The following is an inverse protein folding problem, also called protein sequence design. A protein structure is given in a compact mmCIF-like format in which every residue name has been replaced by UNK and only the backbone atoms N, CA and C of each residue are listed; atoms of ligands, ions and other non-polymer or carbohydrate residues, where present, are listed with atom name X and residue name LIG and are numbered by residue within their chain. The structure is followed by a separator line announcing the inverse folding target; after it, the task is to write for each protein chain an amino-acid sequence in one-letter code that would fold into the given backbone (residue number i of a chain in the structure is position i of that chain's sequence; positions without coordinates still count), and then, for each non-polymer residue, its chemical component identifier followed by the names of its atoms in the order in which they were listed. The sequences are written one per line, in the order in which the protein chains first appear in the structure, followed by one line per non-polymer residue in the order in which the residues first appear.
data_IF_029675424604
#
_entry.id   IF_029675424604
#
_cell.length_a   1.000
_cell.length_b   1.000
_cell.length_c   1.000
_cell.angle_alpha   90.00
_cell.angle_beta   90.00
_cell.angle_gamma   90.00
#
_symmetry.space_group_name_H-M   'P 1'
#
loop_
_entity.id
_entity.type
_entity.pdbx_description
1 polymer ?
#
# COMPACT_ATOMS: atom_id res chain seq x y z
N UNK A 1 -3.79 -19.12 29.61
CA UNK A 1 -3.72 -18.16 28.38
C UNK A 1 -1.75 -18.52 28.84
N UNK A 2 -1.44 -19.44 28.32
CA UNK A 2 0.10 -19.97 28.37
C UNK A 2 0.84 -18.41 27.79
N UNK A 3 2.40 -18.06 28.37
CA UNK A 3 3.08 -17.19 28.34
C UNK A 3 3.87 -16.83 27.19
N UNK A 4 3.63 -18.20 26.46
CA UNK A 4 3.98 -17.92 25.24
C UNK A 4 3.34 -17.12 24.59
N UNK A 5 1.84 -16.76 24.28
CA UNK A 5 0.54 -16.71 23.42
C UNK A 5 0.72 -14.82 24.37
N UNK A 6 1.15 -14.56 25.23
CA UNK A 6 1.56 -13.43 25.74
C UNK A 6 2.96 -12.72 25.61
N UNK A 7 3.96 -13.49 25.52
CA UNK A 7 5.17 -13.25 24.44
C UNK A 7 5.25 -12.99 23.21
N UNK A 8 4.37 -13.56 22.44
CA UNK A 8 4.11 -13.62 21.32
C UNK A 8 3.02 -12.45 20.80
N UNK A 9 2.42 -12.37 21.25
CA UNK A 9 1.45 -10.86 21.32
C UNK A 9 2.04 -9.58 21.67
N UNK A 10 2.82 -9.48 22.68
CA UNK A 10 3.62 -8.23 23.06
C UNK A 10 4.74 -8.26 22.14
N UNK A 11 5.18 -9.23 21.41
CA UNK A 11 6.08 -9.01 20.20
C UNK A 11 5.75 -8.49 18.77
N UNK A 12 4.59 -9.02 18.34
CA UNK A 12 3.81 -8.55 17.77
C UNK A 12 2.81 -7.21 17.55
N UNK A 13 2.95 -7.23 18.94
CA UNK A 13 1.88 -5.51 19.02
C UNK A 13 3.06 -4.69 19.42
N UNK A 14 3.98 -4.85 19.29
CA UNK A 14 5.28 -3.59 20.03
C UNK A 14 5.98 -3.69 18.52
N UNK A 15 5.51 -2.77 18.05
CA UNK A 15 6.83 -2.48 16.70
C UNK A 15 7.42 -1.70 16.89
N UNK A 16 8.97 -1.93 16.82
CA UNK A 16 9.82 -1.36 17.24
C UNK A 16 9.53 0.23 16.88
N UNK A 17 8.99 1.22 17.40
CA UNK A 17 8.89 2.93 16.71
C UNK A 17 10.69 3.33 16.29
N UNK A 18 11.54 2.23 16.25
CA UNK A 18 13.16 3.33 15.94
C UNK A 18 13.09 2.82 14.19
N UNK A 19 12.52 1.87 14.27
CA UNK A 19 12.52 0.64 12.69
C UNK A 19 11.51 1.60 11.99
N UNK A 20 10.72 2.44 11.98
CA UNK A 20 10.45 3.83 10.78
C UNK A 20 11.29 4.59 10.76
N UNK A 21 12.38 5.15 11.59
CA UNK A 21 12.96 6.28 10.97
C UNK A 21 13.96 5.38 9.84
N UNK A 22 13.98 6.39 8.72
CA UNK A 22 15.27 6.49 7.60
C UNK A 22 16.27 6.20 7.90
N UNK A 23 17.02 6.85 9.01
CA UNK A 23 18.28 6.84 9.27
C UNK A 23 18.64 5.51 9.58
N UNK A 24 17.63 4.78 10.94
CA UNK A 24 18.10 3.78 11.11
C UNK A 24 18.42 2.46 10.16
N UNK A 25 17.28 3.03 8.72
CA UNK A 25 17.39 1.32 7.84
C UNK A 25 18.40 1.91 6.77
N UNK A 26 18.99 3.08 6.74
CA UNK A 26 19.92 3.66 5.90
C UNK A 26 19.58 3.83 4.55
N UNK A 27 17.93 4.45 4.43
CA UNK A 27 17.57 4.64 3.18
C UNK A 27 18.31 6.01 2.56
N UNK A 28 18.21 6.10 0.93
CA UNK A 28 18.40 7.10 0.97
C UNK A 28 17.80 8.48 1.67
N UNK A 29 18.42 9.61 1.43
CA UNK A 29 18.05 10.90 1.89
C UNK A 29 18.10 11.78 1.04
N UNK A 30 17.15 12.13 0.27
CA UNK A 30 17.24 13.17 -0.59
C UNK A 30 16.94 14.41 -0.29
N UNK A 31 16.35 14.82 0.76
CA UNK A 31 16.06 16.43 1.24
C UNK A 31 16.10 16.00 2.78
N UNK A 32 15.90 17.04 3.21
CA UNK A 32 15.14 17.41 4.46
C UNK A 32 13.82 17.20 4.99
N UNK A 33 13.62 18.24 3.95
CA UNK A 33 12.10 17.85 3.50
C UNK A 33 11.55 16.71 3.30
N UNK A 34 11.56 16.32 2.38
CA UNK A 34 11.23 14.25 2.02
C UNK A 34 11.75 13.50 2.96
N UNK A 35 13.06 13.44 4.20
CA UNK A 35 12.64 12.75 5.22
C UNK A 35 11.60 13.13 6.21
N UNK A 36 11.48 14.60 6.03
CA UNK A 36 10.32 14.59 7.27
C UNK A 36 9.46 14.40 6.99
N UNK A 37 8.55 14.53 5.62
CA UNK A 37 7.43 13.34 5.03
C UNK A 37 7.01 12.06 5.29
N UNK A 38 8.44 11.48 5.21
CA UNK A 38 8.39 9.94 5.32
C UNK A 38 8.93 9.49 6.68
N UNK A 39 9.21 10.10 7.40
CA UNK A 39 8.97 10.03 9.17
C UNK A 39 8.05 9.86 9.63
N UNK A 40 6.85 11.11 8.90
CA UNK A 40 6.05 11.93 9.54
C UNK A 40 4.71 10.72 9.57
N UNK A 41 4.67 10.11 7.99
CA UNK A 41 4.24 8.82 7.66
C UNK A 41 4.20 7.73 8.04
N UNK A 42 5.38 7.16 8.79
CA UNK A 42 5.54 6.23 9.33
C UNK A 42 5.19 6.48 11.19
N UNK A 43 5.13 7.76 11.84
CA UNK A 43 5.06 8.09 12.59
C UNK A 43 3.43 8.45 13.00
N UNK A 44 2.86 8.49 11.98
CA UNK A 44 1.26 8.53 11.84
C UNK A 44 0.63 7.28 11.84
N UNK A 45 1.61 6.54 11.08
CA UNK A 45 0.99 4.93 10.58
C UNK A 45 1.12 4.52 12.06
N UNK A 46 1.52 4.67 13.07
CA UNK A 46 2.36 3.70 14.18
C UNK A 46 1.23 5.21 15.59
N UNK A 47 0.99 6.00 15.05
CA UNK A 47 -0.27 6.51 16.01
C UNK A 47 -1.49 6.23 15.65
N UNK A 48 -1.70 5.42 14.26
CA UNK A 48 -3.27 4.59 14.04
C UNK A 48 -2.77 3.30 15.18
N UNK A 49 -2.04 2.50 14.46
CA UNK A 49 -1.51 1.05 15.58
C UNK A 49 -1.86 0.99 16.62
N UNK A 50 -1.13 2.07 17.66
CA UNK A 50 -0.81 2.03 18.78
C UNK A 50 -2.39 2.76 19.79
N UNK A 51 -3.40 3.32 18.70
CA UNK A 51 -4.42 3.97 19.10
C UNK A 51 -5.87 2.95 19.04
N UNK A 52 -5.53 2.27 17.95
CA UNK A 52 -6.53 1.10 17.61
C UNK A 52 -5.99 -0.61 18.46
N UNK A 53 -5.03 -0.85 18.32
CA UNK A 53 -4.68 -1.63 19.51
C UNK A 53 -4.70 -1.70 20.96
N UNK A 54 -5.19 -0.61 21.71
CA UNK A 54 -5.81 -0.42 23.26
C UNK A 54 -7.32 -0.34 23.07
N UNK A 55 -7.60 -0.11 21.81
CA UNK A 55 -9.33 0.45 21.92
C UNK A 55 -9.87 -0.85 21.98
N UNK A 56 -11.14 -0.49 22.62
CA UNK A 56 -12.41 -1.39 22.88
C UNK A 56 -13.39 -1.32 21.52
N UNK A 57 -13.76 -0.48 21.01
CA UNK A 57 -14.38 -0.37 19.63
C UNK A 57 -13.80 0.76 18.74
N UNK A 58 -14.07 1.06 17.59
CA UNK A 58 -13.25 1.85 16.55
C UNK A 58 -13.78 3.24 16.77
N UNK A 59 -14.81 3.56 17.39
CA UNK A 59 -14.81 4.87 18.01
C UNK A 59 -14.42 5.73 19.06
N UNK A 60 -13.67 4.81 19.57
CA UNK A 60 -12.34 5.14 20.55
C UNK A 60 -11.55 5.67 20.37
N UNK A 61 -10.78 5.59 18.96
CA UNK A 61 -9.84 5.40 18.44
C UNK A 61 -10.46 6.71 17.32
N UNK A 62 -11.54 6.24 16.37
CA UNK A 62 -11.08 7.00 15.03
C UNK A 62 -11.26 8.61 15.60
N UNK A 63 -11.62 9.22 16.26
CA UNK A 63 -11.76 10.37 16.71
C UNK A 63 -10.30 11.33 16.73
N UNK A 64 -9.63 10.57 17.66
CA UNK A 64 -8.27 10.64 17.38
C UNK A 64 -7.28 10.44 16.31
N UNK A 65 -7.88 9.76 15.33
CA UNK A 65 -7.03 10.14 14.07
C UNK A 65 -7.49 10.80 13.27
N UNK A 66 -8.75 11.70 13.44
CA UNK A 66 -8.98 12.58 12.35
C UNK A 66 -8.55 13.71 13.26
N UNK A 67 -7.72 14.04 14.33
CA UNK A 67 -7.11 15.09 14.59
C UNK A 67 -5.80 15.61 13.76
N UNK A 68 -5.41 13.91 12.83
CA UNK A 68 -3.93 14.30 12.68
C UNK A 68 -4.20 14.99 11.31
N UNK A 69 -2.95 15.87 10.93
CA UNK A 69 -2.96 16.63 9.44
C UNK A 69 -3.61 15.50 8.68
N UNK A 70 -4.93 16.50 7.79
CA UNK A 70 -5.21 15.44 6.61
C UNK A 70 -4.26 15.05 5.63
N UNK A 71 -3.16 15.18 5.36
CA UNK A 71 -2.52 14.33 4.59
C UNK A 71 -2.13 13.31 4.91
N UNK A 72 -1.87 12.93 6.64
CA UNK A 72 -1.35 11.64 7.07
C UNK A 72 -2.21 10.87 7.51
N UNK A 73 -3.65 11.38 8.17
CA UNK A 73 -5.01 10.28 8.34
C UNK A 73 -5.05 8.97 7.60
N UNK A 74 -4.98 8.37 6.47
CA UNK A 74 -4.90 7.77 5.94
C UNK A 74 -4.04 6.78 6.05
N UNK A 75 -2.65 7.33 6.47
CA UNK A 75 -1.53 6.11 7.03
C UNK A 75 -1.77 6.01 8.20
N UNK A 76 -2.65 6.43 9.01
CA UNK A 76 -2.75 5.98 10.31
C UNK A 76 -4.09 5.51 10.91
N UNK A 77 -5.07 5.60 9.58
CA UNK A 77 -6.44 4.46 9.30
C UNK A 77 -5.70 3.19 8.64
N UNK A 78 -4.72 2.94 7.80
CA UNK A 78 -3.73 2.05 7.76
C UNK A 78 -2.77 1.02 8.87
N UNK A 79 -2.25 1.93 9.80
CA UNK A 79 -1.73 1.15 11.32
C UNK A 79 -3.22 0.45 12.25
N UNK A 80 -4.59 1.63 11.92
CA UNK A 80 -5.32 1.02 12.70
C UNK A 80 -5.78 -0.11 12.72
N UNK A 81 -6.10 -0.83 10.76
CA UNK A 81 -6.09 -1.68 10.44
C UNK A 81 -5.30 -2.48 10.52
N UNK A 82 -4.25 -2.21 10.10
CA UNK A 82 -3.15 -3.28 11.17
C UNK A 82 -3.27 -4.21 12.60
N UNK A 83 -3.37 -2.98 13.61
CA UNK A 83 -3.37 -3.69 14.46
C UNK A 83 -4.82 -4.51 14.83
N UNK A 84 -5.74 -3.94 14.41
CA UNK A 84 -6.95 -5.02 14.53
C UNK A 84 -6.84 -6.24 13.93
N UNK A 85 -6.36 -6.57 12.84
CA UNK A 85 -6.02 -7.92 11.92
C UNK A 85 -5.14 -8.56 12.98
N UNK A 86 -3.59 -7.55 13.66
CA UNK A 86 -3.06 -8.77 14.70
C UNK A 86 -3.92 -9.19 15.90
N UNK A 87 -4.78 -8.17 16.22
CA UNK A 87 -5.86 -8.26 17.43
C UNK A 87 -6.85 -9.79 17.11
N UNK A 88 -7.23 -9.51 16.14
CA UNK A 88 -8.43 -10.29 15.70
C UNK A 88 -7.80 -12.23 15.25
N UNK A 89 -6.51 -12.38 14.55
CA UNK A 89 -6.03 -13.40 14.32
C UNK A 89 -5.28 -13.74 15.51
N UNK A 90 -4.52 -13.36 16.51
CA UNK A 90 -4.30 -13.80 17.88
C UNK A 90 -5.29 -14.17 18.90
N UNK A 91 -6.69 -13.76 18.77
CA UNK A 91 -7.62 -13.82 19.40
C UNK A 91 -8.04 -15.21 19.89
N UNK A 92 -8.56 -15.44 20.81
CA UNK A 92 -9.13 -16.59 20.88
C UNK A 92 -9.93 -17.61 19.88
N UNK A 93 -10.97 -16.51 19.81
CA UNK A 93 -12.13 -16.65 18.87
C UNK A 93 -11.89 -15.70 17.97
N UNK A 94 -12.36 -16.47 16.57
CA UNK A 94 -11.93 -15.15 15.53
C UNK A 94 -13.18 -13.58 15.87
N UNK A 95 -12.29 -13.56 15.59
CA UNK A 95 -12.78 -11.48 16.11
C UNK A 95 -12.99 -11.30 14.90
N UNK A 96 -14.15 -10.10 14.83
CA UNK A 96 -14.52 -9.28 13.31
C UNK A 96 -14.05 -7.86 13.65
N UNK A 97 -13.29 -7.53 14.13
CA UNK A 97 -12.95 -6.19 14.19
C UNK A 97 -12.47 -5.12 12.80
N UNK A 98 -11.39 -6.47 12.13
CA UNK A 98 -11.74 -5.67 10.63
C UNK A 98 -12.89 -5.88 10.43
N UNK A 99 -13.87 -6.47 10.20
CA UNK A 99 -14.96 -6.10 10.00
C UNK A 99 -15.97 -5.47 9.93
N UNK A 100 -16.35 -5.16 10.78
CA UNK A 100 -16.81 -4.19 11.59
C UNK A 100 -16.18 -2.59 11.31
N UNK A 101 -14.44 -2.67 11.40
CA UNK A 101 -14.18 -1.29 10.83
C UNK A 101 -14.23 -0.92 9.65
N UNK A 102 -14.26 -2.22 8.73
CA UNK A 102 -14.33 -2.20 7.29
C UNK A 102 -16.05 -1.47 7.04
N UNK A 103 -16.91 -1.80 7.87
CA UNK A 103 -18.24 -1.50 7.81
C UNK A 103 -18.54 -0.08 7.95
N UNK A 104 -17.54 0.56 9.35
CA UNK A 104 -17.92 1.53 9.86
C UNK A 104 -16.58 2.46 9.70
N UNK A 105 -16.04 3.54 10.80
CA UNK A 105 -15.26 4.35 10.24
C UNK A 105 -14.26 4.10 9.39
N UNK A 106 -13.68 2.99 9.37
CA UNK A 106 -12.72 2.48 8.56
C UNK A 106 -13.15 2.46 6.64
N UNK A 107 -14.63 2.77 6.51
CA UNK A 107 -15.23 2.60 5.13
C UNK A 107 -14.09 3.43 4.20
N UNK A 108 -13.66 4.59 4.81
CA UNK A 108 -13.59 5.95 3.82
C UNK A 108 -11.88 5.40 3.82
N UNK A 109 -11.01 4.91 4.13
CA UNK A 109 -10.38 4.22 4.38
C UNK A 109 -9.55 2.76 3.47
N UNK A 110 -11.00 2.28 2.69
CA UNK A 110 -11.00 0.97 2.43
C UNK A 110 -9.62 0.01 1.70
N UNK A 111 -9.32 0.87 0.62
CA UNK A 111 -8.13 0.53 -0.09
C UNK A 111 -6.80 0.59 1.00
N UNK A 112 -6.50 1.49 2.15
CA UNK A 112 -5.42 1.48 3.43
C UNK A 112 -5.58 0.54 4.38
N UNK A 113 -6.79 0.13 4.70
CA UNK A 113 -7.41 -1.09 5.67
C UNK A 113 -6.91 -2.33 4.97
N UNK A 114 -7.38 -2.99 3.78
CA UNK A 114 -6.34 -3.53 3.48
C UNK A 114 -5.21 -4.12 2.97
N UNK A 115 -4.63 -2.80 2.57
CA UNK A 115 -2.44 -2.58 2.78
C UNK A 115 -2.60 -3.04 4.22
N UNK A 116 -2.88 -1.83 5.16
CA UNK A 116 -2.56 -2.87 6.93
C UNK A 116 -2.88 -3.91 6.89
N UNK A 117 -4.19 -4.64 7.00
CA UNK A 117 -4.43 -6.17 7.15
C UNK A 117 -3.23 -6.76 6.19
N UNK A 118 -2.23 -6.23 5.55
CA UNK A 118 -1.27 -7.36 4.66
C UNK A 118 0.04 -6.80 5.58
N UNK A 119 0.27 -6.21 6.25
CA UNK A 119 1.20 -5.68 7.44
C UNK A 119 1.45 -6.43 8.90
N UNK A 120 -0.14 -6.92 8.82
CA UNK A 120 -0.32 -7.85 9.80
C UNK A 120 0.02 -9.49 9.51
N UNK A 121 -0.32 -9.51 7.63
CA UNK A 121 -0.04 -11.04 7.67
C UNK A 121 1.69 -10.93 7.22
N UNK A 122 1.90 -10.07 7.17
CA UNK A 122 3.97 -9.98 7.15
C UNK A 122 4.50 -10.38 8.47
N UNK A 123 4.19 -10.03 9.61
CA UNK A 123 4.21 -10.10 11.01
C UNK A 123 3.46 -11.14 11.89
N UNK A 124 2.67 -11.91 10.98
CA UNK A 124 1.98 -12.89 11.97
C UNK A 124 2.18 -13.75 10.80
N UNK A 125 3.01 -15.18 12.12
CA UNK A 125 3.02 -16.63 11.62
C UNK A 125 1.83 -17.17 10.32
N UNK A 126 2.54 -17.65 9.22
CA UNK A 126 2.01 -18.05 8.32
C UNK A 126 0.34 -19.20 8.73
N UNK A 127 0.95 -19.77 9.67
CA UNK A 127 -0.51 -20.60 9.67
C UNK A 127 -2.09 -20.27 10.49
N UNK A 128 -1.45 -18.33 11.25
CA UNK A 128 -2.23 -17.64 10.94
C UNK A 128 -2.76 -16.70 10.19
N UNK A 129 -2.84 -17.32 8.85
CA UNK A 129 -2.88 -16.21 7.73
C UNK A 129 -4.48 -16.24 7.39
N UNK A 130 -4.97 -17.46 7.24
CA UNK A 130 -6.47 -17.88 6.88
C UNK A 130 -7.16 -17.40 8.09
N UNK A 131 -6.82 -16.67 9.35
CA UNK A 131 -7.87 -15.97 9.95
C UNK A 131 -8.28 -14.29 9.66
N UNK A 132 -7.46 -13.56 8.73
CA UNK A 132 -7.39 -12.42 8.01
C UNK A 132 -8.72 -11.81 7.54
N UNK A 133 -9.42 -11.32 8.15
CA UNK A 133 -10.52 -10.64 6.74
C UNK A 133 -10.17 -10.09 5.98
N UNK A 134 -11.03 -10.22 4.93
CA UNK A 134 -10.40 -9.82 3.52
C UNK A 134 -11.80 -10.39 2.86
N UNK A 135 -12.78 -9.81 3.18
CA UNK A 135 -14.40 -10.01 2.25
C UNK A 135 -14.80 -9.45 1.30
N UNK A 136 -13.94 -8.79 0.71
CA UNK A 136 -13.90 -7.97 -0.69
C UNK A 136 -13.04 -9.10 -1.82
N UNK A 137 -13.54 -9.91 -2.51
CA UNK A 137 -12.87 -10.97 -3.44
C UNK A 137 -11.97 -9.67 -4.36
N UNK A 138 -12.22 -8.78 -4.96
CA UNK A 138 -12.06 -7.07 -5.74
C UNK A 138 -10.50 -6.74 -4.77
N UNK A 139 -10.87 -6.37 -3.85
CA UNK A 139 -9.96 -5.58 -2.88
C UNK A 139 -8.65 -6.20 -2.07
N UNK A 140 -9.14 -7.73 -2.05
CA UNK A 140 -8.34 -8.76 -1.11
C UNK A 140 -6.76 -8.79 -2.01
N UNK A 141 -6.51 -8.14 -3.12
CA UNK A 141 -5.05 -8.25 -3.46
C UNK A 141 -4.58 -6.93 -3.05
N UNK A 142 -5.05 -6.55 -2.47
CA UNK A 142 -4.57 -5.27 -1.68
C UNK A 142 -3.52 -5.78 -0.38
N UNK A 143 -4.11 -6.80 0.19
CA UNK A 143 -3.26 -7.51 1.48
C UNK A 143 -1.79 -7.99 1.07
N UNK A 144 -1.75 -8.62 -0.43
CA UNK A 144 -0.35 -8.85 -0.72
C UNK A 144 0.51 -7.74 -1.13
N UNK A 145 -0.20 -6.40 -2.07
CA UNK A 145 0.31 -5.41 -1.67
C UNK A 145 0.90 -4.68 -0.53
N UNK A 146 0.17 -4.89 0.66
CA UNK A 146 0.97 -4.20 1.89
C UNK A 146 1.52 -5.36 2.24
N UNK A 147 1.69 -6.32 2.09
CA UNK A 147 2.72 -7.70 2.60
C UNK A 147 4.25 -7.65 1.57
N UNK A 148 3.99 -6.83 0.33
CA UNK A 148 5.10 -6.67 -0.09
C UNK A 148 5.72 -5.27 0.47
N UNK A 149 4.95 -4.37 0.32
CA UNK A 149 5.50 -3.35 0.56
C UNK A 149 6.07 -3.85 1.87
N UNK A 150 5.71 -4.03 3.26
CA UNK A 150 6.81 -4.21 4.11
C UNK A 150 7.32 -4.92 4.10
N UNK A 151 7.18 -5.88 3.51
CA UNK A 151 8.71 -7.07 2.96
C UNK A 151 10.30 -6.09 2.53
N UNK A 152 9.63 -5.26 1.39
CA UNK A 152 10.64 -4.61 1.19
C UNK A 152 11.28 -3.26 1.77
N UNK A 153 10.62 -3.06 2.81
CA UNK A 153 10.70 -1.85 3.64
C UNK A 153 11.22 -2.11 4.74
N UNK A 154 11.34 -3.61 6.01
CA UNK A 154 12.15 -4.17 6.55
C UNK A 154 12.85 -5.30 6.18
N UNK A 155 13.01 -5.64 5.22
CA UNK A 155 13.63 -6.19 4.59
C UNK A 155 14.60 -6.51 3.06
N UNK A 156 14.75 -5.10 2.90
CA UNK A 156 15.31 -4.41 1.95
C UNK A 156 16.64 -4.86 1.28
N UNK A 157 17.23 -5.54 2.27
CA UNK A 157 18.11 -6.53 1.37
C UNK A 157 17.96 -7.24 0.65
N UNK A 158 16.97 -8.45 1.14
CA UNK A 158 16.62 -9.48 0.52
C UNK A 158 15.83 -9.33 -0.93
N UNK A 159 14.36 -8.60 -0.56
CA UNK A 159 13.39 -7.88 -1.13
C UNK A 159 14.19 -7.03 -2.31
N UNK A 160 14.60 -5.85 -1.98
CA UNK A 160 14.98 -4.97 -3.29
C UNK A 160 16.43 -5.32 -3.84
N UNK A 161 17.51 -5.51 -2.89
CA UNK A 161 18.89 -5.69 -3.32
C UNK A 161 19.47 -6.98 -3.77
N UNK A 162 18.65 -8.30 -3.41
CA UNK A 162 18.89 -9.62 -3.85
C UNK A 162 18.02 -9.67 -4.64
N UNK A 163 16.68 -8.49 -4.72
CA UNK A 163 15.42 -8.89 -5.75
C UNK A 163 14.49 -10.43 -5.41
N UNK A 164 14.85 -11.02 -4.07
CA UNK A 164 14.25 -12.25 -4.41
C UNK A 164 12.49 -12.00 -3.97
N UNK A 165 11.70 -13.28 -4.64
CA UNK A 165 10.74 -13.27 -4.71
C UNK A 165 10.60 -14.67 -4.30
N UNK A 166 9.13 -15.34 -3.56
CA UNK A 166 8.88 -16.47 -3.06
C UNK A 166 8.34 -17.69 -4.22
N UNK A 167 8.95 -18.69 -4.78
CA UNK A 167 8.34 -19.28 -5.91
C UNK A 167 7.42 -20.41 -5.14
N UNK A 168 7.92 -20.87 -3.80
CA UNK A 168 6.13 -20.95 -2.99
C UNK A 168 5.37 -20.78 -2.63
N UNK A 169 5.43 -19.24 -2.97
CA UNK A 169 4.09 -18.60 -2.29
C UNK A 169 2.96 -19.22 -2.04
N UNK A 170 2.17 -18.69 -0.93
CA UNK A 170 0.78 -19.45 -1.41
C UNK A 170 0.04 -18.96 -0.25
N UNK A 171 -1.23 -18.15 -1.16
CA UNK A 171 -1.86 -17.32 -0.70
C UNK A 171 -3.29 -17.71 -0.22
N UNK A 172 -3.80 -17.46 0.79
CA UNK A 172 -4.99 -17.87 1.76
C UNK A 172 -6.11 -17.16 1.44
N UNK A 173 -5.90 -16.18 -0.19
CA UNK A 173 -7.62 -15.56 0.48
C UNK A 173 -8.30 -15.64 -1.06
N UNK A 174 -7.88 -17.05 -2.05
CA UNK A 174 -8.12 -17.15 -3.22
C UNK A 174 -7.71 -16.72 -4.93
N UNK A 175 -8.39 -17.52 -6.07
CA UNK A 175 -8.27 -17.18 -6.89
C UNK A 175 -7.07 -17.67 -7.78
N UNK A 176 -6.30 -16.88 -8.70
CA UNK A 176 -5.30 -17.75 -10.00
C UNK A 176 -4.16 -17.54 -8.85
N UNK A 177 -3.61 -19.09 -8.24
CA UNK A 177 -2.24 -19.10 -7.89
C UNK A 177 -1.04 -18.11 -8.39
N UNK A 178 -1.10 -18.26 -9.79
CA UNK A 178 0.05 -17.53 -10.23
C UNK A 178 0.16 -15.82 -9.98
N UNK A 179 -0.95 -15.18 -9.88
CA UNK A 179 -1.11 -13.93 -9.72
C UNK A 179 -0.59 -13.43 -8.03
N UNK A 180 -0.43 -13.94 -7.07
CA UNK A 180 0.60 -13.55 -5.63
C UNK A 180 1.88 -12.70 -6.25
N UNK A 181 2.75 -13.41 -6.66
CA UNK A 181 3.70 -12.91 -6.52
C UNK A 181 3.70 -11.27 -7.06
N UNK A 182 2.62 -10.68 -8.64
CA UNK A 182 2.75 -9.59 -8.71
C UNK A 182 2.14 -8.95 -8.42
N UNK A 183 0.96 -9.25 -6.95
CA UNK A 183 0.59 -8.44 -5.77
C UNK A 183 1.75 -8.33 -4.90
N UNK A 184 2.32 -8.72 -5.25
CA UNK A 184 3.70 -8.80 -3.87
C UNK A 184 4.43 -7.74 -4.60
N UNK A 185 4.70 -7.62 -5.97
CA UNK A 185 5.43 -6.62 -6.42
C UNK A 185 4.85 -5.11 -6.28
N UNK A 186 3.83 -5.30 -6.66
CA UNK A 186 3.18 -3.81 -6.36
C UNK A 186 3.29 -3.40 -5.16
N UNK A 187 2.87 -4.06 -4.16
CA UNK A 187 3.82 -3.56 -2.63
C UNK A 187 5.23 -3.21 -2.69
N UNK A 188 6.29 -3.71 -3.72
CA UNK A 188 7.40 -3.56 -3.25
C UNK A 188 7.68 -2.19 -4.29
N UNK A 189 7.03 -2.20 -5.15
CA UNK A 189 6.95 -1.28 -6.43
C UNK A 189 6.69 0.17 -5.12
N UNK A 190 5.76 -0.02 -4.67
CA UNK A 190 5.38 1.23 -3.52
C UNK A 190 6.19 1.74 -2.75
N UNK A 191 6.97 0.96 -1.76
CA UNK A 191 8.06 0.45 -1.08
C UNK A 191 9.28 1.30 -1.58
N UNK A 192 9.56 1.21 -2.91
CA UNK A 192 10.70 1.97 -3.50
C UNK A 192 10.83 3.00 -3.36
N UNK A 193 9.48 3.71 -4.16
CA UNK A 193 9.47 5.25 -3.21
C UNK A 193 10.08 5.46 -1.76
N UNK A 194 9.82 4.94 -1.04
CA UNK A 194 10.20 5.06 0.18
C UNK A 194 11.62 4.81 0.37
N UNK A 195 12.30 3.80 -0.01
CA UNK A 195 13.44 3.22 0.50
C UNK A 195 14.56 3.76 -0.62
N UNK A 196 14.14 4.81 -1.93
CA UNK A 196 15.04 5.33 -2.38
C UNK A 196 14.79 6.89 -1.92
N UNK A 197 13.63 7.03 -0.89
CA UNK A 197 13.90 8.64 -0.63
C UNK A 197 13.36 9.42 -1.49
N UNK A 198 12.71 8.86 -2.03
CA UNK A 198 11.22 9.97 -3.11
C UNK A 198 12.55 10.37 -4.22
N UNK A 199 13.66 9.57 -4.73
CA UNK A 199 14.11 9.86 -5.77
C UNK A 199 13.90 9.23 -6.89
N UNK A 200 13.43 10.14 -7.98
CA UNK A 200 12.61 9.77 -9.08
C UNK A 200 13.79 8.32 -10.06
N UNK A 201 14.99 9.10 -9.99
CA UNK A 201 16.28 8.68 -10.52
C UNK A 201 16.45 7.27 -10.05
N UNK A 202 16.83 7.18 -9.01
CA UNK A 202 17.03 5.78 -7.87
C UNK A 202 16.33 5.17 -8.23
N UNK A 203 14.79 5.17 -8.36
CA UNK A 203 13.69 4.27 -8.13
C UNK A 203 13.72 3.70 -9.36
N UNK A 204 13.63 4.76 -10.84
CA UNK A 204 13.64 3.96 -11.92
C UNK A 204 15.31 2.65 -11.94
N UNK A 205 16.39 3.20 -11.99
CA UNK A 205 17.79 2.56 -11.62
C UNK A 205 17.37 1.14 -10.60
N UNK A 206 16.65 1.02 -9.66
CA UNK A 206 16.66 0.00 -8.89
C UNK A 206 15.77 -1.08 -9.54
N UNK A 207 14.32 -0.45 -9.89
CA UNK A 207 13.31 -1.14 -11.03
C UNK A 207 14.04 -1.93 -11.99
N UNK A 208 15.44 -0.78 -12.67
CA UNK A 208 15.33 -1.45 -14.23
C UNK A 208 16.75 -2.79 -13.63
N UNK A 209 17.44 -2.67 -12.34
CA UNK A 209 17.76 -4.23 -11.58
C UNK A 209 17.03 -5.15 -11.47
N UNK A 210 15.55 -5.54 -11.54
CA UNK A 210 14.41 -6.38 -11.40
C UNK A 210 14.26 -7.48 -12.83
N UNK A 211 14.31 -7.88 -12.69
CA UNK A 211 13.91 -8.60 -13.99
C UNK A 211 12.26 -8.09 -15.01
N UNK A 212 12.64 -8.13 -16.02
CA UNK A 212 11.20 -7.16 -16.73
C UNK A 212 10.29 -7.74 -16.60
N UNK A 213 9.76 -9.04 -16.32
CA UNK A 213 8.52 -9.63 -16.32
C UNK A 213 7.88 -9.13 -14.80
N UNK A 214 8.63 -8.09 -13.90
CA UNK A 214 8.10 -7.46 -12.50
C UNK A 214 7.98 -6.05 -12.41
N UNK A 215 8.58 -5.46 -13.78
CA UNK A 215 8.95 -4.01 -14.17
C UNK A 215 7.69 -3.50 -13.44
N UNK A 216 6.86 -3.92 -14.80
CA UNK A 216 5.12 -3.25 -14.95
C UNK A 216 4.41 -3.18 -13.63
N UNK A 217 4.76 -3.94 -12.49
CA UNK A 217 4.09 -3.98 -11.05
C UNK A 217 4.63 -3.38 -10.34
N UNK A 218 6.04 -3.44 -10.58
CA UNK A 218 6.72 -2.10 -9.76
C UNK A 218 6.86 -0.57 -9.69
N UNK A 219 6.74 -0.32 -11.15
CA UNK A 219 6.27 0.88 -11.55
C UNK A 219 4.87 1.40 -11.33
N UNK A 220 3.70 0.64 -11.50
CA UNK A 220 2.38 0.48 -10.53
C UNK A 220 2.68 1.02 -9.27
N UNK A 221 3.33 0.18 -8.55
CA UNK A 221 3.53 0.63 -7.09
C UNK A 221 4.22 2.10 -7.10
N UNK A 222 5.01 2.40 -7.32
CA UNK A 222 6.00 3.70 -7.45
C UNK A 222 5.26 4.74 -7.81
N UNK A 223 3.95 4.50 -8.84
CA UNK A 223 3.26 6.06 -9.01
C UNK A 223 2.27 5.57 -8.36
N UNK A 224 1.51 4.97 -7.66
CA UNK A 224 0.52 4.45 -6.69
C UNK A 224 1.11 5.73 -5.25
N UNK A 225 2.58 5.14 -4.71
CA UNK A 225 3.27 5.97 -4.03
C UNK A 225 3.41 7.65 -3.79
N UNK A 226 4.14 7.74 -4.81
CA UNK A 226 4.46 8.75 -5.59
C UNK A 226 3.25 9.91 -5.45
N UNK A 227 1.70 9.27 -6.21
CA UNK A 227 0.63 10.06 -5.96
C UNK A 227 0.09 10.23 -4.27
N UNK A 228 -0.07 9.13 -3.47
CA UNK A 228 -0.53 8.82 -2.26
C UNK A 228 0.36 9.50 -1.22
N UNK A 229 1.35 9.56 -1.33
CA UNK A 229 2.47 10.05 -0.42
C UNK A 229 2.62 11.29 -0.58
N UNK A 230 3.21 11.65 -1.93
CA UNK A 230 4.09 12.73 -2.28
C UNK A 230 5.92 12.76 -1.86
N UNK A 231 5.96 13.62 -2.32
CA UNK A 231 7.71 13.92 -1.70
C UNK A 231 8.45 14.03 -2.65
N UNK A 232 7.91 14.56 -4.07
CA UNK A 232 8.13 14.85 -5.78
C UNK A 232 7.84 16.38 -5.82
N UNK A 233 8.85 16.56 -6.06
CA UNK A 233 8.34 18.24 -6.73
C UNK A 233 8.16 17.90 -8.06
N UNK A 234 7.65 18.82 -8.83
CA UNK A 234 6.70 18.68 -10.46
C UNK A 234 7.69 18.35 -11.30
N UNK A 235 8.82 19.04 -11.17
CA UNK A 235 10.24 18.82 -12.12
C UNK A 235 10.67 17.10 -11.77
N UNK A 236 11.27 16.67 -10.61
CA UNK A 236 11.19 15.10 -10.19
C UNK A 236 10.00 14.08 -11.14
N UNK A 237 8.70 14.72 -10.58
CA UNK A 237 7.67 13.59 -10.97
C UNK A 237 7.71 13.89 -12.77
N UNK A 238 7.99 14.56 -13.43
CA UNK A 238 7.60 14.89 -15.32
C UNK A 238 9.19 14.61 -15.35
N UNK A 239 10.42 14.22 -14.41
CA UNK A 239 11.30 13.48 -15.00
C UNK A 239 11.09 11.80 -14.92
N UNK A 240 10.58 11.55 -13.74
CA UNK A 240 10.31 10.25 -13.80
C UNK A 240 8.85 9.67 -14.71
N UNK A 241 8.13 10.38 -14.81
CA UNK A 241 6.96 10.01 -15.83
C UNK A 241 8.26 9.78 -16.92
N UNK A 242 8.99 10.49 -18.00
CA UNK A 242 9.91 10.68 -18.63
C UNK A 242 10.74 8.84 -18.55
N UNK A 243 11.28 9.42 -17.55
CA UNK A 243 11.97 7.88 -17.57
C UNK A 243 11.56 6.32 -17.12
N UNK A 244 10.28 6.47 -17.16
CA UNK A 244 9.46 5.22 -16.59
C UNK A 244 8.88 4.54 -18.52
N UNK A 245 9.12 5.43 -19.65
CA UNK A 245 9.62 4.56 -21.12
C UNK A 245 8.22 3.98 -21.11
N UNK A 246 7.99 2.84 -21.68
CA UNK A 246 7.03 1.54 -22.38
C UNK A 246 6.45 1.62 -20.51
N UNK A 247 6.28 1.78 -19.62
CA UNK A 247 5.84 1.73 -18.63
C UNK A 247 5.01 2.80 -17.77
N UNK A 248 5.27 3.75 -18.65
CA UNK A 248 3.70 4.75 -18.36
C UNK A 248 2.62 4.57 -18.22
N UNK A 249 1.97 3.36 -19.19
CA UNK A 249 0.55 3.24 -18.61
C UNK A 249 0.51 2.71 -17.31
N UNK A 250 1.22 1.91 -16.74
CA UNK A 250 1.31 1.32 -15.59
C UNK A 250 1.39 1.80 -14.37
N UNK A 251 2.30 3.24 -15.03
CA UNK A 251 2.68 4.33 -13.55
C UNK A 251 1.46 5.44 -13.59
N UNK A 252 0.69 5.17 -14.72
CA UNK A 252 -0.52 6.37 -14.45
C UNK A 252 -1.37 5.52 -14.02
N UNK A 253 -1.71 3.87 -14.34
CA UNK A 253 -3.00 3.52 -13.28
C UNK A 253 -2.54 3.28 -12.02
N UNK A 254 -0.93 3.28 -11.55
CA UNK A 254 -0.69 3.82 -10.00
C UNK A 254 -1.10 4.76 -9.39
N UNK A 255 -0.86 5.65 -10.01
CA UNK A 255 -0.99 6.91 -10.01
C UNK A 255 -2.83 7.38 -9.67
N UNK A 256 -3.12 6.53 -10.37
CA UNK A 256 -5.10 6.99 -10.86
C UNK A 256 -5.57 6.06 -9.62
N UNK A 257 -5.21 4.95 -9.24
CA UNK A 257 -5.38 4.08 -8.12
C UNK A 257 -4.74 4.93 -6.53
N UNK A 258 -3.45 5.88 -6.51
CA UNK A 258 -3.39 6.17 -5.27
C UNK A 258 -4.13 7.88 -5.12
N UNK A 259 -4.65 8.33 -6.26
CA UNK A 259 -5.62 9.42 -6.28
C UNK A 259 -6.90 8.95 -5.82
N UNK A 260 -7.39 8.01 -5.93
CA UNK A 260 -8.60 6.81 -6.11
C UNK A 260 -8.89 7.09 -4.97
N UNK A 261 -7.90 6.51 -3.92
CA UNK A 261 -8.06 6.12 -2.42
C UNK A 261 -7.99 7.38 -1.77
N UNK A 262 -7.36 8.70 -2.27
CA UNK A 262 -6.98 10.06 -1.10
C UNK A 262 -9.03 10.54 -1.70
N UNK A 263 -9.38 10.50 -3.07
CA UNK A 263 -10.92 11.09 -3.36
C UNK A 263 -11.99 10.51 -2.44
N UNK A 264 -11.65 8.92 -1.96
CA UNK A 264 -12.46 8.23 -1.47
C UNK A 264 -12.72 8.69 0.34
N UNK A 265 -11.64 8.70 0.37
CA UNK A 265 -11.13 8.89 2.14
C UNK A 265 -11.47 10.68 2.15
N UNK A 266 -11.60 11.32 1.08
CA UNK A 266 -11.83 12.87 1.68
C UNK A 266 -10.36 13.52 1.43
N UNK A 267 -9.04 12.92 1.39
CA UNK A 267 -8.13 13.25 1.80
C UNK A 267 -7.20 13.70 0.52
N UNK A 268 -7.95 14.40 -0.96
CA UNK A 268 -6.82 14.96 -1.47
C UNK A 268 -6.59 16.70 -1.16
N UNK A 269 -4.86 16.73 -1.22
CA UNK A 269 -4.10 17.98 -0.76
C UNK A 269 -3.10 18.11 -2.15
N UNK A 270 -2.96 18.92 -1.92
CA UNK A 270 -2.27 19.47 -3.54
C UNK A 270 -1.20 18.70 -4.19
N UNK A 271 -0.41 17.71 -3.30
CA UNK A 271 0.46 16.96 -3.87
C UNK A 271 0.31 15.94 -4.90
N UNK A 272 -1.64 15.76 -4.54
CA UNK A 272 -2.08 14.63 -5.01
C UNK A 272 -2.66 14.97 -6.39
N UNK A 273 -2.92 16.24 -6.72
CA UNK A 273 -3.20 16.78 -7.74
C UNK A 273 -2.15 16.81 -8.44
N UNK A 274 -0.71 17.44 -8.32
CA UNK A 274 -0.06 17.62 -9.08
C UNK A 274 0.52 16.35 -9.31
N UNK A 275 0.75 15.07 -8.83
CA UNK A 275 1.10 13.81 -9.15
C UNK A 275 -0.20 13.55 -9.83
N UNK A 276 -1.35 13.53 -10.05
CA UNK A 276 -2.38 13.24 -10.80
C UNK A 276 -2.28 13.81 -12.12
N UNK A 277 -2.12 15.18 -12.10
CA UNK A 277 -1.97 16.28 -13.40
C UNK A 277 -0.47 15.71 -14.44
N UNK A 278 0.57 15.18 -13.45
CA UNK A 278 1.85 14.84 -14.58
C UNK A 278 1.78 13.26 -14.43
N UNK A 279 1.12 12.38 -13.52
CA UNK A 279 1.19 10.82 -14.53
C UNK A 279 -0.08 10.93 -15.36
N UNK A 280 -1.90 11.18 -15.05
CA UNK A 280 -2.57 10.92 -15.21
C UNK A 280 -3.06 11.72 -16.35
N UNK A 281 -2.37 13.25 -16.76
CA UNK A 281 -2.86 14.06 -17.34
C UNK A 281 -4.44 14.91 -16.95
N UNK A 282 -4.89 14.50 -15.73
CA UNK A 282 -5.88 15.09 -15.32
C UNK A 282 -6.23 15.05 -13.79
N UNK A 283 -6.66 15.98 -12.67
CA UNK A 283 -7.41 15.95 -11.64
C UNK A 283 -7.71 14.61 -10.91
N UNK A 284 -7.05 14.71 -10.24
CA UNK A 284 -7.43 13.08 -9.48
C UNK A 284 -8.87 13.00 -9.09
N UNK A 285 -10.01 13.83 -9.38
CA UNK A 285 -11.55 13.30 -8.85
C UNK A 285 -11.80 12.84 -10.57
N UNK A 286 -10.70 13.31 -11.54
CA UNK A 286 -11.18 12.40 -12.93
C UNK A 286 -10.44 10.90 -13.17
N UNK A 287 -9.32 10.71 -12.54
CA UNK A 287 -8.91 9.49 -12.24
C UNK A 287 -9.48 8.58 -11.59
N UNK A 288 -10.05 9.32 -10.32
CA UNK A 288 -11.17 8.57 -9.45
C UNK A 288 -12.19 7.95 -10.43
N UNK A 289 -13.00 8.95 -11.08
CA UNK A 289 -14.10 8.37 -12.02
C UNK A 289 -13.68 7.32 -12.74
N UNK A 290 -12.71 7.51 -14.23
CA UNK A 290 -12.06 6.65 -14.72
C UNK A 290 -11.47 5.48 -14.00
N UNK A 291 -10.64 5.56 -12.76
CA UNK A 291 -10.55 4.36 -12.12
C UNK A 291 -11.79 3.33 -12.11
N UNK A 292 -12.99 4.23 -11.44
CA UNK A 292 -14.26 3.55 -11.10
C UNK A 292 -15.01 2.49 -12.01
N UNK A 293 -15.59 4.12 -13.53
CA UNK A 293 -16.05 3.24 -14.96
C UNK A 293 -15.41 2.00 -15.48
N UNK A 294 -13.89 1.70 -14.92
CA UNK A 294 -12.91 0.88 -15.40
C UNK A 294 -12.94 -0.46 -14.41
N UNK A 295 -13.76 -0.57 -13.40
CA UNK A 295 -14.10 -1.72 -12.50
C UNK A 295 -15.34 -2.65 -12.73
N UNK A 296 -14.45 -3.88 -12.74
CA UNK A 296 -15.29 -4.77 -13.21
C UNK A 296 -16.39 -5.17 -12.13
N UNK A 297 -17.89 -5.78 -13.16
CA UNK A 297 -18.75 -5.56 -12.07
C UNK A 297 -19.11 -7.45 -11.72
N UNK A 298 -18.17 -8.13 -12.22
CA UNK A 298 -17.91 -9.94 -11.65
C UNK A 298 -16.43 -9.69 -10.90
N UNK A 299 -16.54 -10.47 -9.47
CA UNK A 299 -14.87 -10.71 -9.23
C UNK A 299 -13.95 -11.86 -9.52
N UNK A 300 -14.71 -12.64 -10.54
CA UNK A 300 -13.59 -13.77 -11.06
C UNK A 300 -12.86 -13.31 -12.31
N UNK A 301 -12.15 -13.73 -12.62
CA UNK A 301 -11.57 -13.67 -13.85
C UNK A 301 -10.67 -15.22 -14.32
N UNK A 302 -11.21 -15.64 -15.19
CA UNK A 302 -11.26 -16.99 -14.89
C UNK A 302 -9.69 -17.51 -14.75
N UNK A 303 -8.29 -16.31 -15.82
CA UNK A 303 -7.06 -16.76 -16.13
C UNK A 303 -6.14 -15.49 -15.23
N UNK A 304 -6.86 -14.62 -14.99
CA UNK A 304 -6.19 -13.34 -14.00
C UNK A 304 -7.63 -13.00 -12.89
N UNK A 305 -7.16 -12.61 -11.46
CA UNK A 305 -8.20 -12.31 -10.76
C UNK A 305 -9.07 -11.07 -11.26
N UNK A 306 -9.85 -10.52 -10.76
CA UNK A 306 -10.73 -9.25 -11.42
C UNK A 306 -10.18 -8.09 -11.08
N UNK A 307 -9.16 -7.73 -10.16
CA UNK A 307 -8.58 -6.91 -9.72
C UNK A 307 -7.10 -6.61 -10.69
N UNK A 308 -6.82 -7.76 -11.28
CA UNK A 308 -5.57 -7.66 -12.54
C UNK A 308 -6.55 -6.65 -13.76
N UNK A 309 -7.79 -7.54 -13.80
CA UNK A 309 -8.31 -7.10 -15.10
C UNK A 309 -8.92 -5.70 -14.91
N UNK A 310 -8.61 -4.84 -13.60
CA UNK A 310 -9.25 -3.72 -13.29
C UNK A 310 -7.81 -2.62 -13.56
N UNK A 311 -7.13 -3.08 -13.16
CA UNK A 311 -5.29 -2.56 -13.52
C UNK A 311 -5.08 -2.37 -14.95
N UNK A 312 -5.42 -3.50 -15.51
CA UNK A 312 -5.26 -3.68 -17.10
C UNK A 312 -5.73 -2.49 -17.83
N UNK A 313 -7.69 -2.60 -17.55
CA UNK A 313 -8.77 -1.26 -17.96
C UNK A 313 -8.02 0.05 -17.89
N UNK A 314 -7.44 0.28 -16.56
CA UNK A 314 -7.53 1.43 -16.17
C UNK A 314 -6.07 2.11 -17.31
N UNK A 315 -4.65 1.07 -17.75
CA UNK A 315 -3.75 1.67 -18.16
C UNK A 315 -4.15 1.77 -19.10
N UNK A 316 -4.47 0.52 -20.26
CA UNK A 316 -5.16 0.87 -21.83
C UNK A 316 -5.89 2.00 -21.68
N UNK A 317 -6.80 2.48 -20.57
CA UNK A 317 -7.71 3.89 -21.16
C UNK A 317 -6.34 4.56 -21.17
N UNK A 318 -5.15 4.88 -20.59
CA UNK A 318 -4.29 6.23 -20.25
C UNK A 318 -3.41 5.95 -21.78
N UNK A 319 -3.62 4.75 -22.76
CA UNK A 319 -3.15 4.40 -23.82
C UNK A 319 -4.21 4.71 -24.61
N UNK A 320 -5.03 4.71 -24.69
CA UNK A 320 -6.09 5.04 -25.45
C UNK A 320 -6.69 6.45 -25.67
N UNK A 321 -6.15 7.34 -24.99
CA UNK A 321 -6.41 9.15 -24.10
C UNK A 321 -4.80 9.44 -25.09
N UNK A 322 -3.79 8.36 -25.47
CA UNK A 322 -2.38 9.20 -26.01
C UNK A 322 -1.93 9.30 -24.68
N UNK A 323 -2.05 8.62 -23.65
CA UNK A 323 -1.40 9.57 -22.05
C UNK A 323 -0.03 7.98 -22.02
N UNK A 324 0.87 7.81 -22.82
CA UNK A 324 2.03 6.56 -23.13
C UNK A 324 3.35 7.49 -22.95
#
# INVERSE_FOLDING_TARGET
MTTYWRTLRRRVLTPDVSQTRLDVRGFHIKSRATRTVLETVGESFLTGFAAAAQSRTDEDFAPHLDQLERRFRGFAYEGAAMALAIVDALSPVRGRRVERFLDGVGSAHLYMAYVGVGWAMARLPRFLWHRLAMPDPLLRWLVLDGYGFHQAYFHTDRYVRARYQDPGFRWPGGGPAGYANRAIDQGIGRALWFVCGTDPDRVVDTIGGFAPHRRADLFGGAGLAATYAGGGEEAELRAFWQRAGEYRPQLAQGSAFGATARVRAGLVVPHNELAAEVFCGMSTARAAELTEQRRPATPDGDQLPAYEIWRQRVADEFVAIGRN
#
